data_IF_280420765016
#
_entry.id   IF_280420765016
#
_cell.length_a   1.000
_cell.length_b   1.000
_cell.length_c   1.000
_cell.angle_alpha   90.00
_cell.angle_beta   90.00
_cell.angle_gamma   90.00
#
_symmetry.space_group_name_H-M   'P 1'
#
loop_
_entity.id
_entity.type
_entity.pdbx_description
1 polymer ?
#
# COMPACT_ATOMS: atom_id res chain seq x y z
N UNK A 1 -12.19 -11.10 1.45
CA UNK A 1 -11.69 -10.43 0.40
C UNK A 1 -12.59 -8.79 0.29
N UNK A 2 -13.92 -9.37 0.33
CA UNK A 2 -15.34 -8.04 -0.49
C UNK A 2 -15.14 -7.08 0.90
N UNK A 3 -15.11 -7.49 2.50
CA UNK A 3 -15.23 -6.21 3.53
C UNK A 3 -13.97 -5.49 2.94
N UNK A 4 -12.77 -5.68 2.83
CA UNK A 4 -11.24 -5.01 2.85
C UNK A 4 -11.15 -4.36 1.19
N UNK A 5 -11.88 -4.77 0.33
CA UNK A 5 -12.10 -3.74 -0.84
C UNK A 5 -13.55 -2.57 -0.73
N UNK A 6 -14.25 -3.15 0.00
CA UNK A 6 -15.04 -2.51 -0.22
C UNK A 6 -14.76 -0.82 0.87
N UNK A 7 -14.08 -1.42 2.06
CA UNK A 7 -13.13 -0.24 2.72
C UNK A 7 -12.49 0.11 1.88
N UNK A 8 -11.52 0.02 0.84
CA UNK A 8 -10.44 0.59 -0.09
C UNK A 8 -10.92 1.30 -0.62
N UNK A 9 -12.67 0.69 -1.19
CA UNK A 9 -13.33 1.78 -2.24
C UNK A 9 -13.58 3.11 -1.77
N UNK A 10 -14.63 2.95 -0.53
CA UNK A 10 -14.75 3.92 0.22
C UNK A 10 -13.76 5.29 0.44
N UNK A 11 -12.86 4.75 1.35
CA UNK A 11 -11.76 5.14 1.72
C UNK A 11 -10.95 6.32 0.52
N UNK A 12 -11.45 5.57 -0.64
CA UNK A 12 -10.41 6.33 -2.19
C UNK A 12 -11.32 7.44 -2.05
N UNK A 13 -12.57 7.38 -2.45
CA UNK A 13 -13.54 8.45 -2.06
C UNK A 13 -13.47 9.50 -1.33
N UNK A 14 -13.07 8.86 -0.28
CA UNK A 14 -12.95 10.03 0.79
C UNK A 14 -11.47 10.68 0.72
N UNK A 15 -10.70 9.86 0.76
CA UNK A 15 -9.71 10.55 0.26
C UNK A 15 -9.44 11.95 -1.39
N UNK A 16 -10.03 11.73 -1.59
CA UNK A 16 -10.41 12.18 -2.88
C UNK A 16 -10.50 14.02 -2.32
N UNK A 17 -11.79 14.00 -1.73
CA UNK A 17 -12.37 15.18 -1.26
C UNK A 17 -11.30 15.88 0.22
N UNK A 18 -11.03 14.94 1.24
CA UNK A 18 -10.15 15.20 2.21
C UNK A 18 -9.03 14.52 2.67
N UNK A 19 -7.73 14.31 1.48
CA UNK A 19 -6.84 13.58 1.66
C UNK A 19 -6.01 13.22 2.82
N UNK A 20 -6.05 14.76 3.41
CA UNK A 20 -5.71 14.72 4.92
C UNK A 20 -5.98 14.12 5.96
N UNK A 21 -7.20 13.67 6.04
CA UNK A 21 -8.19 12.78 6.93
C UNK A 21 -8.17 11.78 6.22
N UNK A 22 -8.13 11.53 5.45
CA UNK A 22 -8.70 9.80 5.20
C UNK A 22 -7.60 8.75 4.48
N UNK A 23 -6.48 9.58 3.76
CA UNK A 23 -5.52 8.81 3.33
C UNK A 23 -4.55 8.08 4.38
N UNK A 24 -4.44 8.42 5.87
CA UNK A 24 -4.07 7.14 6.67
C UNK A 24 -4.93 6.16 6.54
N UNK A 25 -6.36 6.03 6.55
CA UNK A 25 -7.40 4.87 6.71
C UNK A 25 -7.48 4.12 5.01
N UNK A 26 -7.15 4.88 4.30
CA UNK A 26 -6.97 4.17 2.85
C UNK A 26 -5.77 3.29 2.58
N UNK A 27 -4.49 3.82 3.13
CA UNK A 27 -3.28 3.07 3.15
C UNK A 27 -3.63 1.53 3.89
N UNK A 28 -4.22 1.79 5.53
CA UNK A 28 -3.84 0.74 6.85
C UNK A 28 -5.35 -0.06 5.70
N UNK A 29 -6.27 -0.08 5.03
CA UNK A 29 -7.15 -0.70 4.31
C UNK A 29 -6.57 -1.15 3.23
N UNK A 30 -6.16 -1.10 2.80
CA UNK A 30 -4.72 -1.78 1.12
C UNK A 30 -3.63 -2.39 1.94
N UNK A 31 -3.08 -1.67 3.30
CA UNK A 31 -2.04 -3.16 3.73
C UNK A 31 -3.08 -4.32 4.36
N UNK A 32 -3.78 -4.13 4.95
CA UNK A 32 -4.77 -5.22 5.56
C UNK A 32 -5.31 -6.20 4.32
N UNK A 33 -5.61 -5.41 3.10
CA UNK A 33 -6.21 -6.15 2.24
C UNK A 33 -5.02 -6.92 1.76
N UNK A 34 -3.74 -6.68 1.58
CA UNK A 34 -3.00 -7.24 1.16
C UNK A 34 -1.98 -8.63 1.60
N UNK A 35 -1.94 -8.26 3.37
CA UNK A 35 -1.43 -8.91 3.99
C UNK A 35 -3.32 -10.20 4.25
N UNK A 36 -4.20 -10.08 3.73
CA UNK A 36 -5.53 -11.01 3.92
C UNK A 36 -5.04 -11.93 2.58
N UNK A 37 -4.78 -11.19 1.78
CA UNK A 37 -4.47 -11.87 0.25
C UNK A 37 -3.04 -13.00 0.53
N UNK A 38 -1.93 -12.46 1.17
CA UNK A 38 -0.74 -13.28 1.41
C UNK A 38 -1.29 -14.60 2.49
N UNK A 39 -2.04 -14.31 3.20
CA UNK A 39 -2.79 -15.38 4.29
C UNK A 39 -3.81 -16.20 3.52
N UNK A 40 -4.47 -16.23 2.48
CA UNK A 40 -4.91 -16.65 1.51
C UNK A 40 -4.41 -17.65 0.19
N UNK A 41 -3.26 -17.43 0.17
CA UNK A 41 -2.20 -18.62 -0.27
C UNK A 41 -2.30 -17.69 -2.29
N UNK A 42 -2.48 -16.10 -2.35
CA UNK A 42 -2.16 -15.64 -3.39
C UNK A 42 -1.24 -14.52 -3.46
N UNK A 43 0.11 -14.87 -3.17
CA UNK A 43 0.60 -14.10 -3.28
C UNK A 43 0.93 -13.04 -4.47
N UNK A 44 0.66 -13.39 -5.99
CA UNK A 44 0.54 -12.73 -6.51
C UNK A 44 -0.64 -11.20 -6.88
N UNK A 45 -1.71 -12.00 -6.43
CA UNK A 45 -2.56 -10.53 -5.85
C UNK A 45 -2.43 -9.75 -5.07
N UNK A 46 -1.46 -10.16 -3.69
CA UNK A 46 -1.38 -9.72 -2.74
C UNK A 46 -0.10 -8.41 -3.64
N UNK A 47 0.54 -9.01 -3.91
CA UNK A 47 1.52 -7.95 -4.92
C UNK A 47 1.18 -6.90 -4.98
N UNK A 48 -0.03 -7.18 -6.26
CA UNK A 48 -0.75 -6.25 -7.45
C UNK A 48 -1.38 -5.53 -6.75
N UNK A 49 -2.35 -5.88 -5.37
CA UNK A 49 -2.86 -4.85 -4.66
C UNK A 49 -1.80 -3.66 -3.59
N UNK A 50 -0.54 -4.02 -3.20
CA UNK A 50 0.34 -3.77 -2.13
C UNK A 50 1.12 -2.92 -3.39
N UNK A 51 2.02 -2.89 -4.85
CA UNK A 51 2.22 -2.28 -5.78
C UNK A 51 0.59 -0.91 -5.99
N UNK A 52 -0.51 -0.99 -6.39
CA UNK A 52 -1.21 -0.32 -6.65
C UNK A 52 -1.52 1.00 -5.07
N UNK A 53 -1.60 0.53 -3.68
CA UNK A 53 -1.58 0.73 -2.45
C UNK A 53 -0.61 1.85 -2.66
N UNK A 54 0.65 1.23 -2.87
CA UNK A 54 1.97 2.04 -2.69
C UNK A 54 2.16 3.49 -4.06
N UNK A 55 1.58 3.34 -4.89
CA UNK A 55 1.27 4.12 -6.02
C UNK A 55 0.60 5.35 -5.72
N UNK A 56 -0.40 4.46 -4.99
CA UNK A 56 -1.44 5.92 -4.86
C UNK A 56 -0.78 6.45 -3.38
N UNK A 57 -0.02 5.95 -2.53
CA UNK A 57 0.34 6.86 -1.41
C UNK A 57 1.30 7.49 -1.32
N UNK A 58 2.20 7.16 -2.27
CA UNK A 58 3.64 7.83 -2.36
C UNK A 58 3.78 8.92 -2.65
N UNK A 59 3.02 9.75 -3.32
CA UNK A 59 2.95 11.12 -3.56
C UNK A 59 2.80 11.85 -2.54
N UNK A 60 2.06 11.57 -1.43
CA UNK A 60 1.48 12.18 -0.09
C UNK A 60 2.46 11.91 0.56
N UNK A 61 3.31 10.56 0.56
CA UNK A 61 4.34 10.28 2.05
C UNK A 61 5.66 11.19 1.72
N UNK A 62 5.69 11.60 0.59
CA UNK A 62 6.90 12.67 0.10
C UNK A 62 6.41 14.40 0.69
N UNK A 63 4.55 14.52 0.33
CA UNK A 63 4.39 15.73 1.53
C UNK A 63 4.55 15.42 2.79
N UNK A 64 4.17 14.51 3.54
CA UNK A 64 3.94 14.70 4.43
C UNK A 64 4.73 13.49 5.45
N UNK A 65 5.68 12.97 5.53
CA UNK A 65 6.83 11.85 5.39
C UNK A 65 6.81 11.16 7.29
N UNK A 66 6.04 12.64 7.64
CA UNK A 66 6.45 12.28 9.31
C UNK A 66 4.69 11.59 9.72
N UNK A 67 3.86 11.82 9.30
CA UNK A 67 2.32 11.70 8.73
C UNK A 67 2.51 10.06 8.15
N UNK A 68 2.96 9.54 7.38
CA UNK A 68 2.67 8.25 6.03
C UNK A 68 4.19 7.27 6.52
N UNK A 69 5.00 7.75 6.67
CA UNK A 69 6.21 7.11 6.50
C UNK A 69 6.67 5.62 7.23
N UNK A 70 5.97 5.46 8.16
CA UNK A 70 5.57 4.37 8.65
C UNK A 70 4.48 3.64 7.99
N UNK A 71 3.50 3.97 7.28
CA UNK A 71 2.40 3.09 6.77
C UNK A 71 3.27 2.92 5.42
N UNK A 72 3.81 3.88 5.06
CA UNK A 72 4.29 3.45 3.67
C UNK A 72 5.33 2.67 3.96
N UNK A 73 6.21 2.69 4.86
CA UNK A 73 7.41 1.53 5.10
C UNK A 73 6.79 -0.23 5.55
N UNK A 74 5.04 -0.32 5.79
CA UNK A 74 4.80 -1.11 6.50
C UNK A 74 4.07 -1.58 4.89
N UNK A 75 3.30 -1.06 4.07
CA UNK A 75 3.05 -1.17 2.69
C UNK A 75 3.97 -2.40 2.11
N UNK A 76 5.68 -1.75 1.64
CA UNK A 76 6.69 -1.76 0.85
C UNK A 76 7.25 -3.12 1.55
N UNK A 77 7.08 -3.36 2.84
CA UNK A 77 7.71 -4.29 3.55
C UNK A 77 6.33 -5.66 3.50
N UNK A 78 5.18 -5.39 3.28
CA UNK A 78 4.60 -6.56 2.76
C UNK A 78 4.38 -6.56 1.49
N UNK A 79 4.40 -5.80 0.25
CA UNK A 79 4.73 -5.79 -1.13
C UNK A 79 6.20 -6.92 -1.44
N UNK A 80 7.26 -6.51 -1.20
CA UNK A 80 8.68 -7.41 -1.29
C UNK A 80 8.04 -8.86 -0.60
N UNK A 81 7.90 -9.07 0.76
CA UNK A 81 7.40 -10.21 0.66
C UNK A 81 6.33 -11.04 -0.16
N UNK A 82 5.25 -9.79 -1.06
CA UNK A 82 4.48 -11.13 -1.70
C UNK A 82 5.11 -10.90 -2.93
N UNK A 83 5.81 -9.79 -3.67
CA UNK A 83 6.97 -10.52 -4.51
C UNK A 83 7.61 -11.88 -4.74
N UNK A 84 8.56 -11.80 -3.28
CA UNK A 84 9.33 -13.13 -2.81
C UNK A 84 8.35 -14.26 -3.24
N UNK A 85 6.85 -14.55 -2.25
CA UNK A 85 6.35 -15.55 -2.36
C UNK A 85 5.73 -15.68 -3.58
N UNK A 86 5.71 -14.97 -4.68
CA UNK A 86 4.94 -15.21 -5.77
C UNK A 86 5.84 -15.56 -7.32
N UNK A 87 7.48 -15.45 -6.54
CA UNK A 87 8.57 -15.33 -7.35
C UNK A 87 8.56 -14.09 -8.39
N UNK A 88 7.74 -13.09 -8.09
CA UNK A 88 7.71 -12.03 -8.97
C UNK A 88 9.16 -10.82 -8.96
N UNK A 89 9.38 -10.34 -9.99
CA UNK A 89 10.44 -9.40 -9.68
C UNK A 89 9.66 -8.06 -9.05
N UNK A 90 10.19 -7.20 -7.79
CA UNK A 90 9.18 -5.71 -7.58
C UNK A 90 9.48 -5.05 -8.52
N UNK A 91 8.64 -3.95 -8.54
CA UNK A 91 9.08 -2.65 -9.28
C UNK A 91 10.08 -1.80 -8.66
N UNK A 92 11.51 -2.23 -9.14
CA UNK A 92 12.72 -1.23 -8.73
C UNK A 92 12.55 0.29 -8.39
N UNK A 93 11.96 0.64 -9.31
CA UNK A 93 11.80 2.27 -9.41
C UNK A 93 11.04 2.70 -8.30
N UNK A 94 9.82 2.29 -7.93
CA UNK A 94 8.71 2.43 -7.12
C UNK A 94 9.45 1.78 -5.60
N UNK A 95 10.29 0.75 -5.63
CA UNK A 95 10.35 0.58 -4.23
C UNK A 95 12.05 1.64 -3.67
N UNK A 96 12.54 2.21 -4.85
CA UNK A 96 13.68 3.08 -4.45
C UNK A 96 12.77 4.47 -4.15
N UNK A 97 11.92 4.78 -5.06
CA UNK A 97 10.93 6.09 -4.44
C UNK A 97 10.51 6.28 -3.14
N UNK A 98 9.87 5.16 -2.82
CA UNK A 98 9.52 4.66 -1.63
C UNK A 98 10.53 4.69 -0.68
N UNK A 99 11.86 4.14 -0.96
CA UNK A 99 12.82 4.44 0.16
C UNK A 99 13.15 5.56 0.29
N UNK A 100 13.00 6.16 -0.39
CA UNK A 100 14.11 7.90 -0.34
C UNK A 100 12.99 8.73 0.37
N UNK A 101 11.94 8.48 0.92
CA UNK A 101 11.01 8.84 1.81
C UNK A 101 11.16 8.22 2.79
N UNK A 102 11.93 7.31 2.84
CA UNK A 102 11.81 6.48 4.52
C UNK A 102 13.46 6.76 4.98
N UNK A 103 14.23 7.29 4.36
CA UNK A 103 15.43 7.72 4.51
C UNK A 103 15.54 9.28 5.50
#
# INVERSE_FOLDING_TARGET
LAATQEAVALYRQLAEENPDAFLPDLARSLGAHGLVLLQAGRPAEAAAALREGLQHLLPWARAWPQALGALLGDLLAAYLTACRAAGLDPDEKLVQQARSVLS
#
